data_IF_208797398646
#
_entry.id   IF_208797398646
#
_cell.length_a   1.000
_cell.length_b   1.000
_cell.length_c   1.000
_cell.angle_alpha   90.00
_cell.angle_beta   90.00
_cell.angle_gamma   90.00
#
_symmetry.space_group_name_H-M   'P 1'
#
loop_
_entity.id
_entity.type
_entity.pdbx_description
1 polymer ?
#
# COMPACT_ATOMS: atom_id res chain seq x y z
N UNK A 1 18.07 -33.71 -25.07
CA UNK A 1 17.46 -33.17 -23.97
C UNK A 1 17.77 -32.36 -22.69
N UNK A 2 18.21 -30.86 -22.94
CA UNK A 2 18.73 -30.52 -22.01
C UNK A 2 17.98 -29.68 -21.09
N UNK A 3 17.27 -30.15 -20.01
CA UNK A 3 16.95 -29.41 -19.08
C UNK A 3 17.92 -28.67 -18.12
N UNK A 4 17.92 -27.56 -18.87
CA UNK A 4 18.57 -26.37 -18.35
C UNK A 4 17.83 -26.26 -17.15
N UNK A 5 18.70 -26.21 -16.04
CA UNK A 5 18.32 -25.55 -14.70
C UNK A 5 18.54 -23.59 -14.75
N UNK A 6 16.84 -23.91 -14.31
CA UNK A 6 16.17 -22.01 -14.30
C UNK A 6 16.24 -21.71 -13.37
N UNK A 7 17.48 -22.70 -11.91
CA UNK A 7 16.76 -22.24 -10.73
C UNK A 7 18.16 -21.32 -9.78
N UNK A 8 19.26 -20.68 -11.21
CA UNK A 8 20.36 -19.74 -10.69
C UNK A 8 20.27 -18.65 -10.64
N UNK A 9 18.84 -17.97 -11.90
CA UNK A 9 18.76 -16.48 -12.04
C UNK A 9 18.17 -16.03 -10.32
N UNK A 10 19.32 -14.80 -10.37
CA UNK A 10 18.87 -13.72 -8.74
C UNK A 10 17.42 -13.59 -9.54
N UNK A 11 15.97 -13.97 -8.51
CA UNK A 11 15.04 -13.42 -8.78
C UNK A 11 15.24 -11.55 -8.15
N UNK A 12 14.51 -10.67 -9.15
CA UNK A 12 14.56 -9.27 -8.40
C UNK A 12 13.59 -9.29 -7.38
N UNK A 13 13.85 -8.20 -6.49
CA UNK A 13 13.37 -8.12 -4.85
C UNK A 13 12.49 -7.33 -5.03
N UNK A 14 11.11 -7.79 -4.33
CA UNK A 14 9.52 -8.25 -4.46
C UNK A 14 9.89 -6.67 -3.24
N UNK A 15 8.72 -5.29 -3.86
CA UNK A 15 8.26 -4.42 -2.93
C UNK A 15 6.86 -4.50 -2.86
N UNK A 16 6.13 -4.43 -1.78
CA UNK A 16 5.15 -4.59 -1.63
C UNK A 16 4.07 -3.32 -1.07
N UNK A 17 3.74 -2.36 -2.27
CA UNK A 17 3.14 -0.95 -1.47
C UNK A 17 2.19 -1.10 -1.12
N UNK A 18 1.66 -0.24 0.39
CA UNK A 18 0.11 -0.65 1.16
C UNK A 18 0.23 0.76 1.65
N UNK A 19 -0.72 1.91 0.52
CA UNK A 19 -0.81 3.24 1.09
C UNK A 19 -1.94 3.46 1.92
N UNK A 20 -1.73 4.17 3.06
CA UNK A 20 -2.84 4.77 3.38
C UNK A 20 -4.00 5.08 2.71
N UNK A 21 -5.50 4.83 3.58
CA UNK A 21 -6.69 5.77 2.52
C UNK A 21 -6.63 6.68 2.57
N UNK A 22 -5.36 8.30 2.46
CA UNK A 22 -5.42 9.63 2.25
C UNK A 22 -5.29 9.74 0.98
N UNK A 23 -5.66 10.10 0.04
CA UNK A 23 -5.73 10.78 -1.34
C UNK A 23 -4.47 10.75 -1.79
N UNK A 24 -4.40 11.95 -0.88
CA UNK A 24 -2.49 12.21 -1.41
C UNK A 24 -1.90 11.39 -0.70
N UNK A 25 -1.51 10.66 -0.14
CA UNK A 25 -0.67 9.38 0.08
C UNK A 25 -0.89 8.44 -0.65
N UNK A 26 -2.00 7.62 -1.36
CA UNK A 26 -2.54 7.26 -2.75
C UNK A 26 -1.80 7.37 -3.60
N UNK A 27 -1.92 9.00 -4.19
CA UNK A 27 -1.19 9.35 -5.40
C UNK A 27 0.00 9.48 -5.30
N UNK A 28 0.94 10.41 -4.37
CA UNK A 28 2.79 9.61 -3.96
C UNK A 28 3.27 8.01 -4.35
N UNK A 29 2.30 7.04 -3.43
CA UNK A 29 2.99 6.16 -3.72
C UNK A 29 2.45 5.42 -4.79
N UNK A 30 1.62 5.96 -6.08
CA UNK A 30 1.33 5.46 -7.10
C UNK A 30 3.03 6.06 -8.03
N UNK A 31 2.86 6.92 -7.70
CA UNK A 31 4.22 8.10 -8.19
C UNK A 31 5.50 6.78 -8.00
N UNK A 32 5.89 7.19 -6.32
CA UNK A 32 6.63 5.67 -6.13
C UNK A 32 6.69 4.58 -7.21
N UNK A 33 5.65 4.14 -6.97
CA UNK A 33 5.27 2.70 -7.95
C UNK A 33 5.62 2.69 -9.51
N UNK A 34 5.75 3.77 -9.87
CA UNK A 34 5.81 4.34 -11.30
C UNK A 34 7.62 4.18 -11.68
N UNK A 35 8.28 4.09 -10.14
CA UNK A 35 9.93 4.38 -10.17
C UNK A 35 10.37 2.81 -9.90
N UNK A 36 9.45 2.09 -9.53
CA UNK A 36 10.60 0.71 -8.79
C UNK A 36 10.69 -0.16 -9.80
N UNK A 37 9.46 -0.28 -10.64
CA UNK A 37 10.02 -1.05 -11.84
C UNK A 37 10.99 -0.72 -12.74
N UNK A 38 11.53 0.69 -12.47
CA UNK A 38 12.52 1.10 -13.31
C UNK A 38 13.52 0.57 -12.98
N UNK A 39 13.77 0.97 -11.49
CA UNK A 39 14.60 0.29 -11.01
C UNK A 39 15.53 -1.35 -10.93
N UNK A 40 14.08 -2.09 -11.42
CA UNK A 40 14.33 -3.44 -11.54
C UNK A 40 13.71 -4.17 -10.38
N UNK A 41 13.05 -3.26 -9.78
CA UNK A 41 12.45 -3.93 -8.61
C UNK A 41 10.61 -4.69 -9.02
N UNK A 42 10.78 -6.03 -8.39
CA UNK A 42 9.08 -6.07 -8.59
C UNK A 42 8.28 -5.69 -7.52
N UNK A 43 7.11 -5.44 -8.20
CA UNK A 43 6.17 -4.50 -7.39
C UNK A 43 4.70 -4.99 -7.37
N UNK A 44 4.26 -4.71 -6.23
CA UNK A 44 2.84 -5.19 -6.21
C UNK A 44 2.60 -3.97 -5.30
N UNK A 45 1.01 -3.97 -5.90
CA UNK A 45 0.29 -2.26 -5.49
C UNK A 45 -0.45 -2.80 -4.74
N UNK A 46 -0.99 -2.93 -3.15
CA UNK A 46 -2.56 -3.37 -2.87
C UNK A 46 -3.24 -2.12 -2.37
N UNK A 47 -4.29 -1.91 -2.44
CA UNK A 47 -5.12 -1.47 -2.53
C UNK A 47 -6.81 -2.50 -1.78
N UNK A 48 -7.43 -1.21 -0.63
CA UNK A 48 -9.11 -1.58 -0.52
C UNK A 48 -9.29 -1.63 -1.50
N UNK A 49 -10.66 -2.63 -2.31
CA UNK A 49 -11.53 -2.72 -3.25
C UNK A 49 -12.16 -1.42 -3.51
N UNK A 50 -12.59 -0.57 -2.49
CA UNK A 50 -12.99 1.10 -2.59
C UNK A 50 -11.88 1.73 -3.42
N UNK A 51 -10.70 1.66 -3.10
CA UNK A 51 -9.98 2.54 -3.63
C UNK A 51 -9.31 2.19 -4.88
N UNK A 52 -9.70 0.74 -5.18
CA UNK A 52 -9.54 0.26 -6.50
C UNK A 52 -10.38 0.38 -7.45
N UNK A 53 -11.84 0.11 -7.40
CA UNK A 53 -12.67 0.82 -7.99
C UNK A 53 -12.78 2.32 -8.07
N UNK A 54 -12.47 3.04 -6.70
CA UNK A 54 -12.33 4.61 -7.78
C UNK A 54 -10.90 5.09 -8.50
N UNK A 55 -10.10 4.15 -8.43
CA UNK A 55 -8.82 4.29 -9.08
C UNK A 55 -9.27 3.66 -10.31
N UNK A 56 -9.46 3.09 -11.18
CA UNK A 56 -10.33 2.66 -12.30
C UNK A 56 -11.34 3.30 -12.77
N UNK A 57 -11.59 4.00 -11.73
CA UNK A 57 -13.25 4.81 -12.58
C UNK A 57 -12.69 6.06 -12.83
N UNK A 58 -11.43 6.38 -12.28
CA UNK A 58 -11.20 8.46 -12.28
C UNK A 58 -9.71 8.63 -13.03
N UNK A 59 -8.64 7.15 -12.90
CA UNK A 59 -7.60 7.01 -13.44
C UNK A 59 -7.34 5.65 -14.04
N UNK A 60 -7.06 6.06 -15.17
CA UNK A 60 -6.43 4.72 -15.69
C UNK A 60 -5.40 3.83 -15.87
N UNK A 61 -5.41 3.70 -13.92
CA UNK A 61 -4.31 2.94 -13.60
C UNK A 61 -3.49 1.92 -14.03
N UNK A 62 -5.03 0.55 -14.08
CA UNK A 62 -4.53 -0.87 -14.43
C UNK A 62 -3.98 -0.53 -15.71
N UNK A 63 -4.29 0.17 -16.80
CA UNK A 63 -4.16 0.16 -18.31
C UNK A 63 -2.61 0.62 -18.25
N UNK A 64 -2.34 2.01 -17.16
CA UNK A 64 -1.24 2.93 -17.11
C UNK A 64 0.32 1.48 -16.66
N UNK A 65 -0.18 0.47 -15.51
CA UNK A 65 0.66 -0.11 -15.16
C UNK A 65 1.34 -1.54 -15.71
N UNK A 66 0.25 -2.03 -17.04
CA UNK A 66 0.58 -3.03 -18.05
C UNK A 66 1.30 -2.88 -18.54
N UNK A 67 2.22 -1.82 -18.86
CA UNK A 67 3.72 -1.96 -19.68
C UNK A 67 4.86 -2.14 -18.68
N UNK A 68 4.54 -2.35 -17.43
CA UNK A 68 5.67 -2.64 -16.60
C UNK A 68 5.66 -4.40 -15.97
N UNK A 69 6.87 -4.84 -16.77
CA UNK A 69 6.58 -5.90 -16.62
C UNK A 69 7.15 -6.69 -14.91
N UNK A 70 6.38 -7.43 -13.85
CA UNK A 70 6.39 -7.35 -12.86
C UNK A 70 6.34 -6.71 -11.98
N UNK A 71 4.87 -5.81 -12.03
CA UNK A 71 3.63 -4.88 -11.63
C UNK A 71 2.67 -5.88 -11.24
N UNK A 72 2.12 -5.94 -10.41
CA UNK A 72 0.71 -6.33 -9.64
C UNK A 72 -0.10 -5.68 -9.18
N UNK A 73 -0.99 -5.42 -9.70
CA UNK A 73 -2.04 -4.99 -8.55
C UNK A 73 -3.15 -5.56 -7.90
N UNK A 74 -3.65 -5.46 -6.61
CA UNK A 74 -4.24 -6.72 -5.81
C UNK A 74 -4.68 -5.80 -4.62
N UNK A 75 -5.83 -5.90 -4.69
CA UNK A 75 -7.58 -5.67 -3.74
C UNK A 75 -7.38 -6.51 -2.84
N UNK A 76 -7.45 -6.34 -1.26
CA UNK A 76 -8.45 -6.18 -0.07
C UNK A 76 -9.88 -5.61 0.38
N UNK A 77 -10.31 -6.34 1.22
CA UNK A 77 -11.49 -5.84 1.73
C UNK A 77 -10.95 -5.07 3.11
N UNK A 78 -11.35 -3.50 2.91
CA UNK A 78 -10.81 -3.03 3.93
C UNK A 78 -12.12 -3.36 5.36
N UNK A 79 -12.63 -4.06 5.54
CA UNK A 79 -13.48 -4.73 6.69
C UNK A 79 -14.79 -3.26 6.80
N UNK A 80 -14.56 -2.53 5.76
CA UNK A 80 -15.94 -1.34 6.00
C UNK A 80 -16.83 -1.65 5.59
N UNK A 81 -18.23 -1.21 5.68
CA UNK A 81 -19.67 -1.22 4.74
C UNK A 81 -19.45 -0.74 3.53
N UNK A 82 -20.06 -1.10 2.81
CA UNK A 82 -19.86 -0.41 0.92
C UNK A 82 -20.44 0.76 1.26
N UNK A 83 -21.34 1.36 1.79
CA UNK A 83 -21.98 2.61 1.74
C UNK A 83 -21.08 3.85 2.66
N UNK A 84 -20.14 3.11 3.70
CA UNK A 84 -19.02 4.08 4.15
C UNK A 84 -18.27 4.88 3.43
N UNK A 85 -18.81 6.32 3.92
CA UNK A 85 -17.91 7.26 3.22
C UNK A 85 -16.48 7.62 2.96
N UNK A 86 -15.77 7.12 3.99
CA UNK A 86 -14.07 6.68 4.33
C UNK A 86 -13.57 8.02 3.91
N UNK A 87 -13.81 8.70 4.49
CA UNK A 87 -14.10 10.16 4.80
C UNK A 87 -12.72 10.47 5.28
N UNK A 88 -12.23 11.46 5.37
CA UNK A 88 -10.85 12.05 6.06
C UNK A 88 -10.79 12.25 7.36
N UNK A 89 -12.44 12.49 8.08
CA UNK A 89 -12.59 12.13 9.11
C UNK A 89 -12.89 11.09 10.25
N UNK A 90 -13.27 9.64 9.01
CA UNK A 90 -13.02 8.47 9.86
C UNK A 90 -11.50 8.50 10.24
N UNK A 91 -10.72 8.96 8.55
CA UNK A 91 -9.57 8.10 9.35
C UNK A 91 -8.99 8.75 10.15
N UNK A 92 -9.14 9.79 10.33
CA UNK A 92 -8.26 10.53 12.13
C UNK A 92 -8.91 9.45 13.09
N UNK A 93 -10.05 9.33 12.85
CA UNK A 93 -11.14 8.60 14.19
C UNK A 93 -10.73 7.70 14.63
N UNK A 94 -9.99 7.05 13.46
CA UNK A 94 -9.87 5.56 13.58
C UNK A 94 -8.27 5.46 13.95
N UNK A 95 -7.17 6.48 13.70
CA UNK A 95 -6.00 6.92 13.61
C UNK A 95 -5.72 7.24 15.37
N UNK A 96 -7.10 8.01 15.68
CA UNK A 96 -7.07 8.66 17.71
C UNK A 96 -7.22 7.18 17.67
N UNK A 97 -8.26 6.34 17.93
CA UNK A 97 -8.43 5.14 18.58
C UNK A 97 -7.66 4.29 18.59
N UNK A 98 -6.80 4.03 17.38
CA UNK A 98 -5.39 2.81 17.40
C UNK A 98 -4.52 3.80 17.78
N UNK A 99 -3.72 5.01 17.85
CA UNK A 99 -2.95 5.27 18.12
C UNK A 99 -3.07 6.28 19.52
N UNK A 100 -3.92 6.63 20.16
CA UNK A 100 -4.06 7.25 21.42
C UNK A 100 -3.65 6.43 22.42
N UNK A 101 -4.30 5.28 22.55
CA UNK A 101 -4.07 4.27 24.11
C UNK A 101 -2.60 3.99 23.46
N UNK A 102 -1.96 3.93 22.62
CA UNK A 102 -0.86 3.45 22.47
C UNK A 102 0.34 3.91 22.75
N UNK A 103 0.08 5.67 21.72
CA UNK A 103 1.23 6.49 21.95
C UNK A 103 1.18 7.33 23.23
N UNK A 104 -0.07 7.22 24.12
CA UNK A 104 -0.22 7.41 25.26
C UNK A 104 0.46 6.71 26.73
N UNK A 105 0.23 5.33 26.28
CA UNK A 105 1.61 4.17 26.97
C UNK A 105 2.65 4.32 26.67
N UNK A 106 3.23 4.97 25.21
CA UNK A 106 4.54 4.74 25.35
C UNK A 106 5.22 5.85 25.71
N UNK A 107 4.18 6.74 25.88
CA UNK A 107 4.48 8.26 26.54
C UNK A 107 4.99 7.96 28.18
N UNK A 108 3.89 7.39 28.95
CA UNK A 108 3.85 6.81 30.03
C UNK A 108 5.16 5.90 30.78
N UNK A 109 5.13 5.05 29.68
CA UNK A 109 6.76 4.25 29.91
C UNK A 109 7.65 4.86 29.75
N UNK A 110 7.86 5.74 28.74
CA UNK A 110 9.28 6.93 28.59
C UNK A 110 9.32 7.63 29.22
N UNK A 111 8.26 8.43 30.31
CA UNK A 111 8.03 9.33 31.20
C UNK A 111 8.58 8.31 32.59
N UNK A 112 8.09 7.17 32.90
CA UNK A 112 8.60 6.32 34.14
C UNK A 112 10.36 6.15 34.16
N UNK A 113 10.96 6.39 33.26
CA UNK A 113 12.25 5.56 32.40
C UNK A 113 13.49 7.18 32.78
N UNK A 114 12.85 8.47 33.16
CA UNK A 114 13.60 9.45 32.95
C UNK A 114 13.34 10.31 34.73
N UNK A 115 14.62 9.72 35.72
CA UNK A 115 15.01 10.47 36.85
C UNK A 115 14.65 11.97 36.97
#
# INVERSE_FOLDING_TARGET
>A
MEEQDRSSQPRPPHVLIFPLPLQGHINTMIKLAELLPIAGFKLTFLNSHHNHKRLVKFNNIAAHFERYPGFEFKTITDGLPLDHPRSGSWFLDMFEETMEPKMKQSLREGFLFYP
#
